data_IF_946056674680
#
_entry.id   IF_946056674680
#
_cell.length_a   1.000
_cell.length_b   1.000
_cell.length_c   1.000
_cell.angle_alpha   90.00
_cell.angle_beta   90.00
_cell.angle_gamma   90.00
#
_symmetry.space_group_name_H-M   'P 1'
#
loop_
_entity.id
_entity.type
_entity.pdbx_description
1 polymer ?
#
# COMPACT_ATOMS: atom_id res chain seq x y z
N UNK A 1 -6.85 5.83 45.30
CA UNK A 1 -7.00 4.81 46.16
C UNK A 1 -6.29 3.77 46.42
N UNK A 2 -5.26 3.58 45.53
CA UNK A 2 -3.85 2.84 46.39
C UNK A 2 -3.40 3.68 47.88
N UNK A 3 -3.37 5.03 47.64
CA UNK A 3 -2.67 5.82 48.66
C UNK A 3 -4.00 5.61 49.70
N UNK A 4 -4.46 5.90 49.75
CA UNK A 4 -5.70 5.85 51.38
C UNK A 4 -5.82 4.29 51.66
N UNK A 5 -6.05 3.04 51.08
CA UNK A 5 -5.84 2.10 51.05
C UNK A 5 -4.32 1.69 51.76
N UNK A 6 -3.00 2.16 51.55
CA UNK A 6 -1.93 1.56 52.50
C UNK A 6 -1.68 3.04 53.09
N UNK A 7 -2.22 4.20 53.51
CA UNK A 7 -2.05 5.37 54.40
C UNK A 7 -2.96 4.17 55.73
N UNK A 8 -4.20 4.12 55.61
CA UNK A 8 -5.27 3.26 56.42
C UNK A 8 -4.46 1.56 57.04
N UNK A 9 -4.08 0.95 55.97
CA UNK A 9 -3.67 -0.28 56.49
C UNK A 9 -2.29 0.17 57.12
N UNK A 10 -1.62 1.31 56.59
CA UNK A 10 -0.10 1.31 58.04
C UNK A 10 -0.10 1.96 59.32
N UNK A 11 -1.43 2.63 59.19
CA UNK A 11 -2.05 3.24 60.79
C UNK A 11 -2.48 1.69 61.42
N UNK A 12 -3.17 0.55 60.64
CA UNK A 12 -3.86 -0.27 61.36
C UNK A 12 -2.84 -1.42 62.10
N UNK A 13 -1.85 -1.60 61.17
CA UNK A 13 -0.25 -2.20 61.56
C UNK A 13 0.33 -1.58 62.35
N UNK A 14 0.50 -0.33 62.30
CA UNK A 14 1.24 0.42 63.38
C UNK A 14 0.24 0.34 65.12
N UNK A 15 -0.44 0.32 64.57
CA UNK A 15 -1.40 0.20 66.08
C UNK A 15 -1.40 -1.01 66.66
N UNK A 16 -1.10 -2.35 66.15
CA UNK A 16 -1.00 -3.70 66.17
C UNK A 16 0.21 -3.86 66.55
N UNK A 17 0.94 -3.55 65.86
CA UNK A 17 2.68 -3.95 65.56
C UNK A 17 3.76 -2.84 66.18
N UNK A 18 3.23 -1.89 67.19
CA UNK A 18 3.98 -0.66 67.46
C UNK A 18 4.98 -0.65 66.42
N UNK A 19 6.33 -0.21 66.66
CA UNK A 19 7.29 0.10 65.98
C UNK A 19 7.93 -0.63 65.06
N UNK A 20 7.27 -2.43 64.41
CA UNK A 20 7.31 -2.86 63.05
C UNK A 20 6.04 -2.98 62.58
N UNK A 21 5.60 -2.31 63.32
CA UNK A 21 3.80 -1.96 62.30
C UNK A 21 4.43 -1.15 60.90
N UNK A 22 4.89 -0.04 60.68
CA UNK A 22 4.86 0.17 59.52
C UNK A 22 5.66 -0.47 58.15
N UNK A 23 7.07 -1.42 59.23
CA UNK A 23 7.83 -1.86 57.86
C UNK A 23 6.66 -3.75 57.38
N UNK A 24 6.12 -3.82 58.32
CA UNK A 24 5.12 -5.12 57.80
C UNK A 24 3.97 -4.47 57.08
N UNK A 25 3.30 -3.40 57.25
CA UNK A 25 2.55 -2.82 56.20
C UNK A 25 2.83 -2.76 55.23
N UNK A 26 4.00 -2.01 54.75
CA UNK A 26 4.54 -1.86 53.63
C UNK A 26 4.65 -2.95 52.55
N UNK A 27 5.27 -4.05 53.30
CA UNK A 27 5.87 -5.24 52.31
C UNK A 27 3.98 -6.19 52.32
N UNK A 28 3.14 -5.71 53.13
CA UNK A 28 1.87 -6.81 52.93
C UNK A 28 1.46 -6.02 51.80
N UNK A 29 0.81 -4.38 52.18
CA UNK A 29 0.54 -3.35 51.56
C UNK A 29 0.53 -3.56 49.98
N UNK A 30 2.22 -4.05 49.32
CA UNK A 30 3.26 -3.67 48.24
C UNK A 30 2.68 -5.16 47.86
N UNK A 31 3.24 -6.09 48.64
CA UNK A 31 3.01 -7.51 48.01
C UNK A 31 1.16 -7.79 47.66
N UNK A 32 0.19 -7.07 48.30
CA UNK A 32 -1.29 -7.60 47.79
C UNK A 32 -1.46 -6.52 47.00
N UNK A 33 -1.41 -5.24 46.96
CA UNK A 33 -1.39 -4.36 45.80
C UNK A 33 -0.53 -4.95 44.68
N UNK A 34 0.33 -5.36 44.40
CA UNK A 34 1.16 -5.78 43.16
C UNK A 34 0.37 -7.10 42.65
N UNK A 35 0.07 -8.14 43.67
CA UNK A 35 -0.50 -9.25 43.14
C UNK A 35 -2.28 -9.17 42.92
N UNK A 36 -2.70 -8.37 43.49
CA UNK A 36 -4.26 -8.54 43.39
C UNK A 36 -4.71 -6.79 42.30
N UNK A 37 -3.90 -6.42 42.70
CA UNK A 37 -4.68 -4.83 42.57
C UNK A 37 -3.69 -4.62 40.90
N UNK A 38 -2.72 -5.30 40.55
CA UNK A 38 -1.85 -4.91 39.17
C UNK A 38 -2.13 -6.04 38.56
N UNK A 39 -1.20 -6.89 38.74
CA UNK A 39 -0.60 -8.25 38.34
C UNK A 39 -2.18 -9.22 37.84
N UNK A 40 -3.16 -9.96 38.50
CA UNK A 40 -3.74 -10.45 38.54
C UNK A 40 -4.98 -9.83 37.64
N UNK A 41 -5.58 -8.57 37.65
CA UNK A 41 -6.40 -8.28 36.94
C UNK A 41 -6.14 -7.85 35.06
N UNK A 42 -4.88 -7.48 35.02
CA UNK A 42 -3.79 -7.49 33.82
C UNK A 42 -3.31 -8.32 33.38
N UNK A 43 -3.15 -9.44 33.38
CA UNK A 43 -3.17 -10.81 33.39
C UNK A 43 -4.50 -11.65 32.70
N UNK A 44 -5.75 -11.63 33.82
CA UNK A 44 -6.92 -12.04 33.60
C UNK A 44 -7.09 -11.29 32.47
N UNK A 45 -7.44 -10.10 32.25
CA UNK A 45 -7.25 -9.58 30.85
C UNK A 45 -7.01 -9.62 29.65
N UNK A 46 -5.96 -9.63 29.67
CA UNK A 46 -5.03 -10.43 28.63
C UNK A 46 -5.35 -12.05 28.32
N UNK A 47 -5.60 -12.51 29.02
CA UNK A 47 -5.79 -14.32 28.77
C UNK A 47 -7.13 -14.31 28.81
N UNK A 48 -8.46 -13.46 28.63
CA UNK A 48 -9.50 -13.65 28.44
C UNK A 48 -10.31 -12.35 27.90
N UNK A 49 -9.67 -11.59 27.04
CA UNK A 49 -10.05 -10.39 26.71
C UNK A 49 -11.90 -10.16 26.09
N UNK A 50 -12.18 -11.43 25.32
CA UNK A 50 -13.58 -10.96 25.09
C UNK A 50 -14.78 -11.29 26.29
N UNK A 51 -14.20 -11.57 27.31
CA UNK A 51 -14.99 -11.95 28.61
C UNK A 51 -14.78 -10.96 29.58
N UNK A 52 -13.58 -10.15 29.54
CA UNK A 52 -14.00 -8.82 30.72
C UNK A 52 -13.84 -7.40 29.37
N UNK A 53 -14.15 -7.93 28.08
CA UNK A 53 -14.64 -6.42 27.62
C UNK A 53 -16.20 -6.37 27.74
N UNK A 54 -17.11 -7.82 27.24
CA UNK A 54 -18.12 -7.56 27.77
C UNK A 54 -19.03 -7.09 28.99
N UNK A 55 -17.90 -7.68 30.08
CA UNK A 55 -18.07 -7.60 31.45
C UNK A 55 -18.04 -5.88 31.82
N UNK A 56 -17.17 -5.32 31.13
CA UNK A 56 -16.64 -4.06 31.39
C UNK A 56 -17.53 -2.92 30.72
N UNK A 57 -18.09 -3.16 29.17
CA UNK A 57 -18.39 -2.63 28.73
C UNK A 57 -19.53 -1.70 28.71
N UNK A 58 -20.28 -1.93 29.58
CA UNK A 58 -21.57 -1.40 30.08
C UNK A 58 -21.24 -0.14 30.94
N UNK A 59 -19.95 -0.11 32.08
CA UNK A 59 -19.09 -0.12 32.84
C UNK A 59 -18.59 1.72 31.85
N UNK A 60 -17.92 1.18 31.01
CA UNK A 60 -16.84 1.53 30.04
C UNK A 60 -17.66 2.91 29.04
N UNK A 61 -18.99 2.70 28.79
CA UNK A 61 -20.15 2.61 27.89
C UNK A 61 -21.09 4.45 28.85
N UNK A 62 -21.04 3.62 29.90
CA UNK A 62 -21.16 5.13 30.87
C UNK A 62 -20.53 5.93 31.10
N UNK A 63 -19.31 5.93 31.81
CA UNK A 63 -18.20 7.26 31.61
C UNK A 63 -18.08 7.60 29.95
N UNK A 64 -17.92 6.97 29.13
CA UNK A 64 -17.72 7.72 27.56
C UNK A 64 -19.27 8.47 27.42
N UNK A 65 -20.66 8.26 27.89
CA UNK A 65 -21.53 9.56 27.68
C UNK A 65 -21.32 10.19 28.86
N UNK A 66 -21.20 9.83 30.15
CA UNK A 66 -20.70 10.90 31.04
C UNK A 66 -19.88 12.20 30.95
N UNK A 67 -18.81 11.71 30.53
CA UNK A 67 -17.32 12.78 29.97
C UNK A 67 -17.47 13.06 28.66
N UNK A 68 -18.22 12.99 27.52
CA UNK A 68 -18.26 13.18 26.39
C UNK A 68 -18.38 14.89 26.08
N UNK A 69 -19.22 15.35 26.55
CA UNK A 69 -19.71 16.69 26.87
C UNK A 69 -18.51 17.59 27.88
N UNK A 70 -17.94 17.01 28.21
CA UNK A 70 -16.61 17.80 29.06
C UNK A 70 -15.52 17.41 27.59
N UNK A 71 -15.29 16.95 27.21
CA UNK A 71 -14.52 15.96 25.96
C UNK A 71 -14.34 17.36 24.70
N UNK A 72 -16.01 17.13 24.56
CA UNK A 72 -16.57 18.24 23.14
C UNK A 72 -16.15 19.73 23.97
N UNK A 73 -16.11 19.74 24.93
CA UNK A 73 -16.13 21.49 25.57
C UNK A 73 -14.91 21.75 25.08
N UNK A 74 -13.45 20.90 25.61
CA UNK A 74 -12.46 21.00 25.76
C UNK A 74 -11.65 21.01 24.39
N UNK A 75 -12.19 19.99 23.27
CA UNK A 75 -11.94 20.21 21.96
C UNK A 75 -12.44 21.09 21.09
N UNK A 76 -14.06 22.09 21.81
CA UNK A 76 -14.14 23.40 21.35
C UNK A 76 -13.04 25.01 21.85
N UNK A 77 -12.63 24.48 23.05
CA UNK A 77 -11.58 25.73 23.57
C UNK A 77 -10.15 25.37 22.48
N UNK A 78 -9.60 24.06 22.57
CA UNK A 78 -8.64 24.01 21.66
C UNK A 78 -8.39 24.69 20.38
N UNK A 79 -9.96 23.99 19.57
CA UNK A 79 -10.17 24.27 18.48
C UNK A 79 -10.12 26.07 18.24
N UNK A 80 -10.63 26.88 18.88
CA UNK A 80 -10.63 28.46 19.04
C UNK A 80 -9.42 28.85 19.14
N UNK A 81 -8.35 27.90 20.45
CA UNK A 81 -6.82 28.80 20.75
C UNK A 81 -6.43 28.25 18.89
N UNK A 82 -6.32 26.87 18.60
CA UNK A 82 -5.66 26.37 17.11
C UNK A 82 -5.89 28.25 16.02
N UNK A 83 -7.32 27.85 16.02
CA UNK A 83 -7.89 29.24 15.28
C UNK A 83 -7.11 30.40 15.16
N UNK A 84 -7.25 31.08 16.50
CA UNK A 84 -6.35 32.31 16.71
C UNK A 84 -4.86 32.08 16.57
N UNK A 85 -4.13 31.30 16.38
CA UNK A 85 -2.73 30.97 16.17
C UNK A 85 -2.49 31.01 14.76
N UNK A 86 -3.52 30.57 13.78
CA UNK A 86 -3.77 30.63 12.75
C UNK A 86 -2.95 28.89 12.23
N UNK A 87 -3.41 28.15 13.21
CA UNK A 87 -2.98 26.88 12.44
C UNK A 87 -3.73 26.15 12.41
N UNK A 88 -4.71 25.87 11.17
CA UNK A 88 -5.37 24.31 10.23
C UNK A 88 -5.09 23.65 11.11
N UNK A 89 -6.22 23.15 11.63
CA UNK A 89 -6.30 21.58 11.61
C UNK A 89 -6.82 21.03 10.77
N UNK A 90 -5.86 20.04 9.53
CA UNK A 90 -6.45 19.33 8.49
C UNK A 90 -6.83 18.55 9.07
N UNK A 91 -7.84 18.34 8.89
CA UNK A 91 -8.69 16.75 10.10
C UNK A 91 -8.44 15.58 8.32
N UNK A 92 -7.03 15.16 8.61
CA UNK A 92 -6.50 13.97 7.85
C UNK A 92 -6.84 13.21 8.89
N UNK A 93 -8.22 12.91 9.11
CA UNK A 93 -8.57 11.53 9.79
C UNK A 93 -8.10 10.16 9.04
N UNK A 94 -8.62 10.28 7.64
CA UNK A 94 -7.87 9.63 6.92
C UNK A 94 -6.46 8.89 6.59
N UNK A 95 -5.73 9.76 6.67
CA UNK A 95 -4.06 9.25 6.76
C UNK A 95 -3.86 8.86 8.28
N UNK A 96 -4.58 9.37 9.49
CA UNK A 96 -4.18 9.17 10.88
C UNK A 96 -4.71 8.02 10.75
N UNK A 97 -5.60 7.30 10.36
CA UNK A 97 -6.45 6.24 10.51
C UNK A 97 -5.21 4.63 9.51
N UNK A 98 -5.33 5.49 8.37
CA UNK A 98 -4.24 4.34 7.82
C UNK A 98 -2.67 3.95 7.86
N UNK A 99 -2.47 4.87 9.19
CA UNK A 99 -1.04 5.15 9.71
C UNK A 99 -1.37 4.24 11.09
N UNK A 100 -2.46 4.39 11.96
CA UNK A 100 -2.82 3.03 13.00
C UNK A 100 -2.95 2.22 12.40
N UNK A 101 -3.36 1.63 11.52
CA UNK A 101 -3.57 0.11 11.12
C UNK A 101 -2.35 0.06 10.47
N UNK A 102 -1.10 0.40 9.84
CA UNK A 102 -0.09 -0.03 9.61
C UNK A 102 1.16 -0.08 10.54
N UNK A 103 0.55 0.84 11.76
CA UNK A 103 1.68 0.55 12.82
C UNK A 103 1.23 -0.74 13.46
N UNK A 104 -0.33 -0.88 13.38
CA UNK A 104 -1.13 -1.88 14.26
C UNK A 104 -0.50 -3.59 13.53
N UNK A 105 0.11 -3.45 12.25
CA UNK A 105 0.48 -4.24 11.62
C UNK A 105 1.75 -4.90 11.83
N UNK A 106 2.39 -3.66 11.99
CA UNK A 106 3.83 -3.62 12.00
C UNK A 106 3.72 -4.73 13.88
N UNK A 107 3.34 -3.70 14.30
CA UNK A 107 3.43 -4.64 16.02
C UNK A 107 3.15 -5.56 16.11
N UNK A 108 2.41 -6.30 15.45
CA UNK A 108 1.70 -7.66 15.58
C UNK A 108 2.66 -8.48 14.47
N UNK A 109 3.68 -8.09 13.29
CA UNK A 109 4.69 -8.84 12.99
C UNK A 109 5.69 -8.64 14.23
N UNK A 110 6.15 -8.02 14.94
CA UNK A 110 7.39 -7.98 15.78
C UNK A 110 6.75 -9.07 16.82
N UNK A 111 5.50 -9.14 16.84
CA UNK A 111 5.07 -10.34 18.22
C UNK A 111 5.35 -11.23 17.56
N UNK A 112 5.83 -11.59 16.24
CA UNK A 112 5.66 -13.05 15.20
C UNK A 112 4.24 -13.43 15.07
N UNK A 113 3.23 -13.12 15.39
CA UNK A 113 1.87 -13.25 15.01
C UNK A 113 1.59 -12.67 13.27
N UNK A 114 1.90 -12.04 13.14
CA UNK A 114 1.72 -11.71 11.20
C UNK A 114 3.35 -12.37 10.66
N UNK A 115 2.64 -13.14 9.86
CA UNK A 115 4.25 -13.33 8.62
C UNK A 115 4.98 -12.20 7.81
N UNK A 116 6.47 -12.25 7.32
CA UNK A 116 6.97 -10.60 6.95
C UNK A 116 6.08 -10.57 5.17
N UNK A 117 5.41 -11.65 4.71
CA UNK A 117 4.70 -11.49 3.30
C UNK A 117 3.30 -10.91 3.76
N UNK A 118 3.00 -11.19 4.47
CA UNK A 118 1.72 -10.87 4.53
C UNK A 118 1.58 -9.89 5.30
N UNK A 119 2.83 -8.82 6.35
CA UNK A 119 2.61 -7.82 6.28
C UNK A 119 3.05 -6.97 4.96
N UNK A 120 3.96 -7.33 4.10
CA UNK A 120 4.25 -6.37 2.86
C UNK A 120 3.08 -6.61 2.01
N UNK A 121 2.43 -7.33 1.90
CA UNK A 121 0.98 -7.08 1.60
C UNK A 121 0.15 -6.45 1.87
N UNK A 122 0.00 -6.01 3.01
CA UNK A 122 -1.14 -5.36 3.84
C UNK A 122 -0.32 -4.23 3.70
N UNK A 123 0.90 -3.26 3.79
CA UNK A 123 1.44 -2.28 4.15
C UNK A 123 1.21 -1.65 2.14
N UNK A 124 1.77 -2.70 1.26
CA UNK A 124 1.60 -2.30 0.28
C UNK A 124 0.47 -1.87 -0.41
N UNK A 125 -0.83 -2.55 -0.03
CA UNK A 125 -2.02 -2.39 -0.59
C UNK A 125 -3.03 -0.33 0.29
N UNK A 126 -2.37 -0.44 1.73
CA UNK A 126 -2.14 0.85 2.55
C UNK A 126 -1.83 1.60 1.66
N UNK A 127 -0.52 1.83 1.25
CA UNK A 127 0.25 2.51 0.52
C UNK A 127 0.12 3.26 -0.69
N UNK A 128 -1.32 2.31 -1.59
CA UNK A 128 -1.50 2.56 -3.18
C UNK A 128 -2.51 3.80 -2.86
N UNK A 129 -3.28 4.37 -2.13
CA UNK A 129 -3.96 5.20 -1.82
C UNK A 129 -2.67 6.76 -2.16
N UNK A 130 -1.39 6.50 -1.26
CA UNK A 130 -0.64 7.57 -1.42
C UNK A 130 -0.39 8.07 -2.37
N UNK A 131 0.22 6.59 -3.41
CA UNK A 131 1.27 6.72 -4.52
C UNK A 131 0.28 6.89 -6.07
N UNK A 132 1.17 7.90 -6.68
CA UNK A 132 1.41 8.38 -8.46
C UNK A 132 0.92 7.46 -8.90
N UNK A 133 0.45 7.29 -10.17
CA UNK A 133 1.10 6.98 -11.18
C UNK A 133 2.26 7.44 -11.91
N UNK A 134 2.57 8.23 -11.52
CA UNK A 134 3.89 8.46 -12.12
C UNK A 134 5.13 7.76 -11.76
N UNK A 135 4.90 7.54 -10.46
CA UNK A 135 6.13 6.52 -9.46
C UNK A 135 6.44 5.69 -10.25
N UNK A 136 5.52 4.44 -10.75
CA UNK A 136 5.72 3.06 -11.17
C UNK A 136 5.24 3.28 -12.51
N UNK A 137 4.67 4.33 -13.65
CA UNK A 137 4.66 4.04 -15.44
C UNK A 137 6.03 3.82 -15.58
N UNK A 138 5.91 3.34 -16.24
CA UNK A 138 7.11 3.03 -17.46
C UNK A 138 7.34 3.98 -18.30
N UNK A 139 8.49 4.28 -18.04
CA UNK A 139 8.49 5.58 -19.10
C UNK A 139 8.51 5.94 -20.74
N UNK A 140 8.12 6.82 -21.29
CA UNK A 140 7.72 6.97 -22.82
C UNK A 140 9.07 6.64 -22.79
N UNK A 141 10.39 6.92 -23.23
CA UNK A 141 11.43 6.52 -23.47
C UNK A 141 11.68 4.88 -23.60
N UNK A 142 10.98 4.40 -22.62
CA UNK A 142 11.02 3.05 -22.61
C UNK A 142 9.89 2.06 -23.36
N UNK A 143 8.83 2.94 -24.28
CA UNK A 143 7.45 2.21 -24.33
C UNK A 143 8.10 1.82 -25.88
N UNK A 144 7.74 0.39 -26.40
CA UNK A 144 8.17 0.23 -27.76
C UNK A 144 6.18 0.56 -28.55
N UNK A 145 6.68 1.71 -29.75
CA UNK A 145 5.62 1.90 -30.31
C UNK A 145 5.78 1.58 -31.93
N UNK A 146 4.40 1.21 -32.42
CA UNK A 146 4.38 1.25 -33.96
C UNK A 146 3.72 2.51 -34.80
N UNK A 147 4.68 2.81 -35.77
CA UNK A 147 4.32 4.07 -36.32
C UNK A 147 3.21 3.51 -37.58
N UNK A 148 2.30 4.26 -38.03
CA UNK A 148 1.42 4.11 -38.85
C UNK A 148 1.84 4.17 -40.21
N UNK A 149 3.15 4.69 -40.41
CA UNK A 149 3.81 4.65 -41.63
C UNK A 149 4.69 3.40 -41.99
N UNK A 150 5.12 2.41 -40.90
CA UNK A 150 5.03 1.03 -41.00
C UNK A 150 4.83 0.63 -42.10
N UNK A 151 5.28 -0.55 -42.78
CA UNK A 151 4.50 -1.17 -43.29
C UNK A 151 3.62 -2.50 -42.99
N UNK A 152 2.87 -3.50 -43.46
CA UNK A 152 2.57 -4.32 -42.88
C UNK A 152 3.45 -5.36 -42.13
N UNK A 153 4.56 -5.99 -43.08
CA UNK A 153 5.41 -6.56 -42.32
C UNK A 153 6.12 -6.00 -41.71
N UNK A 154 6.52 -5.08 -41.56
CA UNK A 154 7.15 -4.25 -40.32
C UNK A 154 6.71 -4.62 -38.61
N UNK A 155 5.58 -4.09 -39.04
CA UNK A 155 4.14 -4.71 -38.35
C UNK A 155 3.88 -6.07 -37.33
N UNK A 156 3.98 -6.56 -38.63
CA UNK A 156 3.61 -8.16 -38.30
C UNK A 156 5.06 -8.71 -37.57
N UNK A 157 6.05 -8.24 -38.13
CA UNK A 157 7.56 -8.39 -37.34
C UNK A 157 7.99 -8.11 -36.01
N UNK A 158 7.70 -6.78 -35.70
CA UNK A 158 7.16 -6.27 -34.20
C UNK A 158 6.68 -6.67 -33.44
N UNK A 159 5.19 -6.99 -33.84
CA UNK A 159 4.93 -7.96 -32.93
C UNK A 159 4.66 -9.44 -32.69
N UNK A 160 5.79 -9.93 -33.69
CA UNK A 160 6.00 -11.55 -33.18
C UNK A 160 7.32 -11.26 -32.40
N UNK A 161 8.31 -10.41 -32.51
CA UNK A 161 9.44 -10.19 -31.84
C UNK A 161 9.95 -9.58 -30.26
N UNK A 162 8.56 -8.53 -29.95
CA UNK A 162 8.23 -7.95 -29.12
C UNK A 162 7.93 -8.66 -27.63
N UNK A 163 8.75 -8.79 -26.77
CA UNK A 163 7.96 -9.14 -25.34
C UNK A 163 6.92 -8.86 -24.88
N UNK A 164 6.28 -7.64 -25.73
CA UNK A 164 4.81 -7.08 -25.06
C UNK A 164 3.83 -7.58 -26.20
N UNK A 165 2.49 -7.36 -25.18
CA UNK A 165 1.23 -8.22 -26.10
C UNK A 165 0.55 -7.18 -26.74
N UNK A 166 0.83 -5.90 -25.86
CA UNK A 166 0.06 -4.60 -26.20
C UNK A 166 1.23 -3.37 -26.69
N UNK A 167 1.08 -2.98 -28.52
CA UNK A 167 2.08 -2.14 -28.58
C UNK A 167 1.13 -0.56 -28.97
N UNK A 168 1.31 0.65 -28.13
CA UNK A 168 0.57 1.55 -28.79
C UNK A 168 1.09 1.95 -30.06
N UNK A 169 0.34 2.70 -31.32
CA UNK A 169 0.62 3.25 -32.65
C UNK A 169 0.20 4.57 -32.51
N UNK A 170 1.21 5.29 -33.23
CA UNK A 170 1.85 6.59 -33.66
C UNK A 170 1.51 7.27 -34.65
N UNK A 171 0.90 8.32 -34.75
CA UNK A 171 0.85 9.14 -36.07
C UNK A 171 1.83 10.51 -36.03
N UNK A 172 2.82 10.23 -36.93
CA UNK A 172 3.80 11.09 -37.39
C UNK A 172 4.38 11.82 -35.98
N UNK A 173 4.35 11.95 -34.76
CA UNK A 173 5.20 12.04 -33.73
C UNK A 173 4.95 10.90 -32.42
N UNK A 174 5.94 10.08 -31.81
CA UNK A 174 5.41 9.50 -31.18
C UNK A 174 4.79 9.73 -29.86
N UNK A 175 4.28 11.32 -29.89
CA UNK A 175 3.38 11.75 -28.59
C UNK A 175 2.21 11.66 -29.43
N UNK A 176 1.64 11.55 -30.66
CA UNK A 176 0.50 11.14 -30.79
C UNK A 176 -0.02 10.05 -31.38
N UNK A 177 -0.70 9.28 -30.34
CA UNK A 177 -1.13 8.00 -29.89
C UNK A 177 -2.19 7.95 -30.28
N UNK A 178 -2.75 7.40 -31.36
CA UNK A 178 -4.18 6.68 -32.37
C UNK A 178 -4.64 5.67 -32.37
N UNK A 179 -4.00 4.29 -31.43
CA UNK A 179 -4.31 3.28 -31.24
C UNK A 179 -3.59 2.49 -30.07
N UNK A 180 -3.74 1.78 -30.02
CA UNK A 180 -3.13 0.20 -29.22
C UNK A 180 -3.65 -0.78 -29.99
N UNK A 181 -2.39 -1.68 -30.17
CA UNK A 181 -2.67 -2.88 -31.00
C UNK A 181 -2.66 -4.33 -29.89
N UNK A 182 -3.44 -4.85 -30.19
CA UNK A 182 -2.69 -6.44 -29.36
C UNK A 182 -2.16 -7.22 -30.35
N UNK A 183 -1.30 -7.62 -30.14
CA UNK A 183 -0.74 -8.82 -30.94
C UNK A 183 -1.44 -9.95 -31.45
N UNK A 184 -2.36 -10.56 -30.24
CA UNK A 184 -3.30 -11.80 -30.26
C UNK A 184 -4.53 -11.34 -31.64
N UNK A 185 -4.63 -9.79 -31.58
CA UNK A 185 -6.34 -9.24 -32.58
C UNK A 185 -5.42 -9.11 -34.21
N UNK A 186 -4.14 -8.85 -34.08
CA UNK A 186 -3.29 -9.04 -35.25
C UNK A 186 -2.97 -10.42 -35.85
N UNK A 187 -2.73 -10.96 -34.86
CA UNK A 187 -2.91 -12.88 -35.62
C UNK A 187 -4.40 -13.45 -35.50
N UNK A 188 -5.30 -13.23 -35.12
CA UNK A 188 -6.82 -13.26 -35.62
C UNK A 188 -7.23 -12.84 -36.62
N UNK A 189 -6.92 -11.32 -36.83
CA UNK A 189 -7.08 -10.88 -38.26
C UNK A 189 -6.21 -12.17 -39.59
N UNK A 190 -5.07 -12.45 -39.56
CA UNK A 190 -4.57 -13.42 -40.11
C UNK A 190 -5.35 -14.46 -40.17
N UNK A 191 -6.15 -14.79 -39.21
CA UNK A 191 -6.28 -16.53 -39.01
C UNK A 191 -8.21 -16.49 -40.16
N UNK A 192 -8.84 -14.96 -39.41
CA UNK A 192 -10.12 -15.04 -39.84
C UNK A 192 -10.15 -14.94 -41.33
N UNK A 193 -9.23 -14.71 -42.31
CA UNK A 193 -9.28 -14.55 -43.76
C UNK A 193 -9.11 -16.11 -44.24
N UNK A 194 -8.58 -16.71 -43.70
CA UNK A 194 -8.40 -18.14 -43.89
C UNK A 194 -9.23 -19.38 -43.73
N UNK A 195 -10.34 -18.96 -42.86
CA UNK A 195 -11.23 -20.21 -42.25
C UNK A 195 -12.22 -19.70 -43.46
N UNK A 196 -12.79 -19.44 -44.45
CA UNK A 196 -13.74 -19.14 -45.31
C UNK A 196 -13.33 -19.15 -46.67
N UNK A 197 -13.54 -20.47 -47.55
CA UNK A 197 -13.71 -20.18 -48.77
C UNK A 197 -13.16 -19.63 -49.84
N UNK A 198 -11.94 -19.87 -49.65
CA UNK A 198 -10.98 -19.42 -50.92
C UNK A 198 -9.60 -19.49 -50.66
N UNK A 199 -8.70 -20.13 -51.70
CA UNK A 199 -7.23 -20.11 -52.06
C UNK A 199 -6.98 -18.35 -52.29
N UNK A 200 -7.11 -17.68 -51.74
CA UNK A 200 -6.73 -16.64 -51.67
C UNK A 200 -4.79 -16.61 -51.05
N UNK A 201 -4.32 -16.61 -51.78
CA UNK A 201 -2.43 -16.06 -50.75
C UNK A 201 -3.30 -15.00 -50.26
N UNK A 202 -3.14 -15.50 -49.03
CA UNK A 202 -3.14 -14.25 -47.68
C UNK A 202 -1.62 -13.20 -48.15
N UNK A 203 -2.16 -12.16 -48.59
CA UNK A 203 -1.13 -10.77 -48.54
C UNK A 203 -1.19 -9.72 -47.71
N UNK A 204 -0.13 -10.08 -46.28
CA UNK A 204 -0.25 -9.40 -45.30
C UNK A 204 0.01 -7.55 -46.08
N UNK A 205 0.07 -7.45 -46.87
CA UNK A 205 -0.29 -6.07 -47.53
C UNK A 205 -1.66 -5.33 -47.57
N UNK A 206 -2.90 -6.18 -47.39
CA UNK A 206 -3.94 -5.95 -47.18
C UNK A 206 -4.93 -5.46 -45.98
N UNK A 207 -4.00 -5.46 -44.96
CA UNK A 207 -4.35 -5.35 -43.93
C UNK A 207 -4.45 -3.79 -43.34
N UNK A 208 -5.40 -3.62 -42.85
CA UNK A 208 -5.59 -1.81 -42.60
C UNK A 208 -5.47 -2.41 -40.97
N UNK A 209 -4.38 -1.81 -40.32
CA UNK A 209 -4.17 -1.51 -38.67
C UNK A 209 -5.26 -1.03 -37.78
N UNK A 210 -5.51 0.02 -38.64
CA UNK A 210 -6.24 1.09 -37.81
C UNK A 210 -7.67 0.49 -37.56
N UNK A 211 -8.09 -0.70 -38.36
CA UNK A 211 -9.25 -1.34 -37.85
C UNK A 211 -9.11 -2.87 -36.89
N UNK A 212 -8.02 -3.05 -36.32
CA UNK A 212 -7.75 -3.78 -35.40
C UNK A 212 -7.41 -3.16 -33.70
N UNK A 213 -6.72 -2.03 -34.14
CA UNK A 213 -6.71 -1.06 -32.88
C UNK A 213 -7.55 -1.27 -32.36
N UNK A 214 -7.42 -1.05 -30.97
CA UNK A 214 -8.27 -0.56 -29.89
C UNK A 214 -8.32 0.62 -29.55
N UNK A 215 -8.90 1.50 -28.88
CA UNK A 215 -9.17 2.90 -28.96
C UNK A 215 -7.88 3.46 -27.76
N UNK A 216 -7.38 4.12 -27.42
CA UNK A 216 -6.44 4.07 -26.41
C UNK A 216 -7.06 4.73 -25.20
N UNK A 217 -6.74 4.20 -23.74
CA UNK A 217 -7.14 4.47 -22.75
C UNK A 217 -6.14 5.50 -22.06
N UNK A 218 -6.59 6.66 -21.58
CA UNK A 218 -5.36 7.78 -21.35
C UNK A 218 -5.78 8.03 -19.52
N UNK A 219 -4.87 8.78 -18.96
CA UNK A 219 -4.83 8.36 -17.49
C UNK A 219 -4.08 9.64 -17.44
N UNK A 220 -4.41 10.37 -16.44
CA UNK A 220 -3.55 11.68 -15.98
C UNK A 220 -2.39 10.98 -14.84
N UNK A 221 -1.11 11.42 -14.89
CA UNK A 221 0.18 11.38 -14.08
C UNK A 221 0.13 11.09 -12.47
N UNK A 222 -0.57 12.23 -12.34
CA UNK A 222 -1.29 12.74 -11.28
C UNK A 222 -2.27 11.48 -10.55
N UNK A 223 -2.95 11.01 -11.10
CA UNK A 223 -3.77 9.48 -10.76
C UNK A 223 -3.20 8.52 -9.47
N UNK A 224 -4.08 8.73 -8.23
CA UNK A 224 -3.54 7.73 -7.51
C UNK A 224 -3.86 6.03 -7.56
N UNK A 225 -2.70 5.36 -7.29
CA UNK A 225 -2.58 3.31 -7.47
C UNK A 225 -3.69 3.20 -7.57
N UNK A 226 -4.66 3.28 -6.31
CA UNK A 226 -5.80 2.65 -5.97
C UNK A 226 -6.90 3.27 -6.89
N UNK A 227 -7.06 4.34 -7.06
CA UNK A 227 -8.20 5.40 -8.15
C UNK A 227 -7.88 4.50 -9.42
N UNK A 228 -6.64 4.43 -9.97
CA UNK A 228 -6.16 3.51 -11.50
C UNK A 228 -6.24 2.30 -11.21
N UNK A 229 -6.22 1.31 -9.85
CA UNK A 229 -6.79 -0.21 -10.05
C UNK A 229 -8.22 0.12 -10.09
N UNK A 230 -8.90 0.37 -9.44
CA UNK A 230 -10.50 0.27 -9.59
C UNK A 230 -10.93 0.86 -10.86
N UNK A 231 -10.48 1.84 -11.59
CA UNK A 231 -10.88 2.18 -13.06
C UNK A 231 -9.99 0.70 -14.02
N UNK A 232 -9.31 0.11 -13.95
CA UNK A 232 -8.87 -0.87 -14.58
C UNK A 232 -10.03 -2.17 -14.20
N UNK A 233 -9.79 -2.89 -13.06
CA UNK A 233 -11.50 -3.55 -12.92
C UNK A 233 -12.53 -3.01 -13.46
N UNK A 234 -13.21 -2.03 -13.15
CA UNK A 234 -14.56 -0.92 -14.07
C UNK A 234 -14.55 -1.36 -15.34
N UNK A 235 -13.27 -1.08 -15.72
CA UNK A 235 -13.14 -0.85 -17.92
C UNK A 235 -12.61 -2.31 -18.17
N UNK A 236 -12.45 -3.48 -17.40
CA UNK A 236 -12.27 -4.36 -17.58
C UNK A 236 -10.74 -4.32 -18.60
N UNK A 237 -10.39 -3.38 -18.29
CA UNK A 237 -8.87 -3.18 -19.05
C UNK A 237 -7.74 -3.38 -18.19
N UNK A 238 -6.34 -3.73 -18.69
CA UNK A 238 -5.02 -3.83 -18.16
C UNK A 238 -3.99 -2.84 -18.49
N UNK A 239 -4.18 -1.90 -19.30
CA UNK A 239 -3.24 -1.25 -19.99
C UNK A 239 -3.91 0.83 -20.20
N UNK A 240 -2.92 1.53 -19.42
CA UNK A 240 -3.26 2.62 -20.11
C UNK A 240 -1.90 3.37 -20.45
N UNK A 241 -2.39 4.89 -21.12
CA UNK A 241 -1.21 5.82 -21.44
C UNK A 241 -1.38 6.56 -20.14
N UNK A 242 0.03 7.13 -19.86
CA UNK A 242 -0.41 8.14 -18.63
C UNK A 242 -0.06 9.57 -19.47
N UNK A 243 -0.89 10.70 -19.58
CA UNK A 243 -0.96 11.91 -19.68
C UNK A 243 -0.23 12.83 -18.64
N UNK A 244 0.49 14.12 -18.94
CA UNK A 244 0.80 15.07 -18.24
C UNK A 244 -0.96 16.16 -18.08
N UNK A 245 -1.03 17.05 -17.78
CA UNK A 245 -2.05 18.19 -17.24
C UNK A 245 -2.27 19.09 -19.08
N UNK A 246 -1.57 19.03 -20.09
CA UNK A 246 -1.32 18.75 -21.21
C UNK A 246 -1.72 18.24 -22.37
N UNK A 247 -1.60 17.08 -22.26
CA UNK A 247 -2.09 16.10 -22.70
C UNK A 247 -0.85 15.08 -23.29
N UNK A 248 0.06 15.56 -22.63
CA UNK A 248 1.87 14.99 -23.36
C UNK A 248 2.32 13.64 -22.95
N UNK A 249 2.24 12.78 -23.75
CA UNK A 249 2.98 10.89 -23.34
C UNK A 249 3.98 11.24 -22.72
N UNK A 250 3.51 10.57 -21.26
CA UNK A 250 4.67 10.77 -20.33
C UNK A 250 5.24 9.05 -20.38
N UNK A 251 4.27 8.16 -19.72
CA UNK A 251 4.28 6.82 -19.94
C UNK A 251 3.29 5.66 -20.37
N UNK A 252 3.13 4.37 -19.81
CA UNK A 252 2.39 3.29 -19.54
C UNK A 252 2.01 3.20 -18.51
N UNK A 253 1.02 2.88 -17.86
CA UNK A 253 0.80 1.53 -16.54
C UNK A 253 0.25 0.62 -17.16
N UNK A 254 0.50 -0.58 -16.47
CA UNK A 254 -0.31 -1.82 -16.32
C UNK A 254 -1.28 -2.21 -15.19
N UNK A 255 -2.25 -3.05 -15.29
CA UNK A 255 -2.70 -3.44 -13.70
C UNK A 255 -1.57 -4.08 -13.10
N UNK A 256 -0.92 -5.18 -13.73
CA UNK A 256 0.26 -6.15 -13.30
C UNK A 256 1.38 -5.04 -12.39
N UNK A 257 1.96 -4.18 -12.76
CA UNK A 257 2.52 -2.67 -12.22
C UNK A 257 1.68 -2.38 -10.96
N UNK A 258 0.59 -2.07 -10.61
CA UNK A 258 0.05 -1.77 -9.54
C UNK A 258 -0.66 -3.17 -8.84
N UNK A 259 -0.11 -4.60 -9.48
CA UNK A 259 -0.18 -5.62 -8.57
C UNK A 259 1.21 -5.91 -7.77
N UNK A 260 2.02 -5.78 -8.46
CA UNK A 260 3.58 -5.91 -8.20
C UNK A 260 3.50 -5.04 -6.75
N UNK A 261 3.31 -3.67 -7.04
CA UNK A 261 3.56 -2.75 -5.41
C UNK A 261 3.07 -3.35 -4.44
N UNK A 262 1.57 -4.52 -4.68
CA UNK A 262 0.97 -4.81 -3.71
C UNK A 262 1.82 -6.46 -2.97
N UNK A 263 1.99 -7.06 -3.93
CA UNK A 263 2.31 -8.50 -3.74
C UNK A 263 4.50 -8.40 -3.58
N UNK A 264 5.04 -7.67 -4.33
CA UNK A 264 6.00 -7.40 -4.57
C UNK A 264 6.35 -8.21 -6.02
N UNK A 265 7.88 -7.96 -6.02
CA UNK A 265 7.87 -8.94 -7.24
C UNK A 265 7.71 -10.36 -7.22
N UNK A 266 7.01 -10.84 -8.02
CA UNK A 266 6.43 -12.09 -8.14
C UNK A 266 8.09 -13.33 -9.01
N UNK A 267 9.03 -13.77 -8.76
CA UNK A 267 9.64 -14.03 -9.31
C UNK A 267 8.97 -15.63 -9.54
N UNK A 268 9.19 -15.56 -11.09
CA UNK A 268 8.89 -17.12 -12.02
C UNK A 268 9.73 -18.02 -11.48
N UNK A 269 9.56 -19.28 -11.27
CA UNK A 269 10.25 -20.25 -11.22
C UNK A 269 11.74 -20.38 -12.68
N UNK A 270 11.09 -19.59 -13.26
CA UNK A 270 12.42 -19.07 -14.95
C UNK A 270 12.63 -17.84 -14.63
N UNK A 271 12.50 -17.11 -13.69
CA UNK A 271 13.14 -15.99 -13.64
C UNK A 271 14.95 -16.28 -13.21
N UNK A 272 15.90 -15.50 -14.06
CA UNK A 272 17.09 -15.97 -13.24
C UNK A 272 17.00 -14.77 -13.17
N UNK A 273 17.34 -15.08 -11.41
CA UNK A 273 17.80 -13.91 -10.15
C UNK A 273 18.73 -13.16 -10.60
N UNK A 274 18.48 -11.56 -11.56
CA UNK A 274 19.38 -10.78 -11.54
C UNK A 274 19.29 -10.39 -10.00
N UNK A 275 20.50 -10.46 -9.59
CA UNK A 275 20.71 -10.19 -8.51
C UNK A 275 20.40 -8.17 -7.93
N UNK A 276 19.43 -7.95 -8.25
CA UNK A 276 19.30 -6.33 -8.35
C UNK A 276 19.93 -5.95 -7.01
N UNK A 277 20.62 -6.54 -5.84
CA UNK A 277 21.53 -5.90 -4.69
C UNK A 277 22.74 -6.96 -4.73
N UNK A 278 23.62 -6.92 -5.02
CA UNK A 278 25.03 -7.64 -4.38
C UNK A 278 25.69 -7.20 -3.37
N UNK A 279 25.77 -7.99 -2.58
CA UNK A 279 26.55 -7.79 -1.45
C UNK A 279 28.30 -7.92 -1.38
N UNK A 280 28.78 -6.59 -0.94
CA UNK A 280 30.10 -7.01 -1.12
C UNK A 280 31.09 -7.33 0.14
N UNK A 281 32.23 -7.47 0.38
CA UNK A 281 32.71 -8.15 1.26
C UNK A 281 33.44 -6.96 2.30
N UNK A 282 32.92 -5.86 2.04
CA UNK A 282 33.13 -4.92 3.24
C UNK A 282 31.51 -4.26 3.70
N UNK A 283 30.65 -4.69 4.12
CA UNK A 283 29.56 -4.85 3.99
C UNK A 283 28.76 -3.57 3.20
N UNK A 284 29.47 -3.12 2.61
CA UNK A 284 28.69 -2.59 1.19
C UNK A 284 27.54 -2.93 0.56
N UNK A 285 26.54 -2.67 -0.21
CA UNK A 285 25.50 -3.15 -1.33
C UNK A 285 25.74 -2.17 -2.17
N UNK A 286 25.72 -2.88 -4.08
CA UNK A 286 25.43 -2.56 -4.86
C UNK A 286 24.08 -2.49 -5.46
N UNK A 287 23.42 -1.72 -5.82
CA UNK A 287 22.17 -1.58 -6.02
C UNK A 287 21.62 -1.50 -7.20
N UNK A 288 20.97 -1.64 -7.99
CA UNK A 288 20.75 -0.84 -9.54
C UNK A 288 20.30 0.34 -9.16
N UNK A 289 19.99 1.41 -9.99
CA UNK A 289 19.58 2.80 -10.04
C UNK A 289 18.31 3.43 -9.79
N UNK A 290 17.65 1.84 -10.89
CA UNK A 290 16.52 2.40 -10.70
C UNK A 290 15.55 1.27 -9.49
N UNK A 291 16.35 0.93 -8.75
CA UNK A 291 15.50 0.45 -7.57
C UNK A 291 15.46 1.29 -6.43
N UNK A 292 14.04 1.40 -5.97
CA UNK A 292 13.57 2.55 -5.16
C UNK A 292 13.89 2.24 -3.69
N UNK A 293 13.89 3.39 -3.44
CA UNK A 293 14.84 2.85 -1.37
C UNK A 293 13.91 2.31 -0.82
N UNK A 294 12.46 2.46 -0.86
CA UNK A 294 11.14 1.49 -0.42
C UNK A 294 11.62 -0.11 -0.93
N UNK A 295 12.07 -0.79 -2.02
CA UNK A 295 12.25 -2.16 -2.48
C UNK A 295 13.42 -2.60 -1.73
N UNK A 296 14.49 -1.49 -2.02
CA UNK A 296 15.59 -1.37 -0.80
C UNK A 296 15.10 -1.94 0.94
N UNK A 297 14.21 -1.20 1.58
CA UNK A 297 13.58 -1.08 2.56
C UNK A 297 13.08 -2.26 3.09
N UNK A 298 12.53 -2.99 1.97
CA UNK A 298 11.49 -4.15 1.71
C UNK A 298 12.54 -5.21 1.49
N UNK A 299 13.25 -5.19 1.04
CA UNK A 299 14.31 -6.44 0.69
C UNK A 299 15.11 -6.37 2.01
N UNK A 300 15.75 -5.71 2.65
CA UNK A 300 17.15 -5.75 3.71
C UNK A 300 15.95 -5.27 4.92
N UNK A 301 14.87 -4.76 5.11
CA UNK A 301 14.03 -4.30 6.39
C UNK A 301 14.75 -3.70 7.39
N UNK A 302 14.97 -2.72 5.88
CA UNK A 302 15.88 -1.50 6.81
C UNK A 302 14.50 -0.38 6.87
N UNK A 303 14.52 0.66 7.70
CA UNK A 303 13.74 2.36 7.39
C UNK A 303 14.55 3.60 7.22
N UNK A 304 15.30 3.30 5.92
CA UNK A 304 15.16 4.58 5.14
C UNK A 304 14.58 5.59 5.05
N UNK A 305 14.29 6.64 5.46
CA UNK A 305 13.46 7.62 4.98
C UNK A 305 13.40 7.95 3.60
N UNK A 306 12.05 7.57 2.84
CA UNK A 306 12.06 7.64 1.73
C UNK A 306 10.97 8.81 0.61
N UNK A 307 11.16 9.98 1.98
CA UNK A 307 10.29 11.50 2.01
C UNK A 307 11.68 12.00 1.20
N UNK A 308 10.92 12.84 -0.25
CA UNK A 308 11.40 13.58 -0.75
C UNK A 308 11.02 14.97 0.12
#
# INVERSE_FOLDING_TARGET
>A
MNILATSLATSLFTSLFQENGVIIATFTMTFLILVFAEIMPKTYAITNPEGVSIRVAGLVRFFVFAFTPFIKAIRFFVRITFNAFGVKSDDNIEEMATEEIAGAISLHHSEGAVQKEARDILLGALDLSNREVEEIMLHRSQIEMISTNSSPNEIFEKCLNSPYTRLPIYEDNPENVIGVLHAKDVLRSFKGIGLGQSTRRFNVNDMNILEVAMKPYFVPETTTLDQQMKQFLKRKSHFALVVDEYGDLRGLITLEDILEEIVGQISDEHDVIEQQVKELNDNSLIVEGNMTIRDLNRHRDWNIPDEE
#
